data_IF_942475580689
#
_entry.id   IF_942475580689
#
_cell.length_a   1.000
_cell.length_b   1.000
_cell.length_c   1.000
_cell.angle_alpha   90.00
_cell.angle_beta   90.00
_cell.angle_gamma   90.00
#
_symmetry.space_group_name_H-M   'P 1'
#
loop_
_entity.id
_entity.type
_entity.pdbx_description
1 polymer ?
#
# COMPACT_ATOMS: atom_id res chain seq x y z
N UNK A 1 13.64 -22.22 -4.24
CA UNK A 1 12.66 -23.53 -4.67
C UNK A 1 13.57 -24.91 -4.24
N UNK A 2 14.40 -25.00 -4.73
CA UNK A 2 15.29 -26.32 -4.74
C UNK A 2 15.14 -26.86 -3.48
N UNK A 3 15.80 -26.13 -2.82
CA UNK A 3 15.73 -26.39 -1.22
C UNK A 3 15.24 -26.26 -0.70
N UNK A 4 14.45 -25.94 -0.65
CA UNK A 4 12.97 -26.17 0.54
C UNK A 4 12.20 -27.34 -0.24
N UNK A 5 12.08 -28.23 -1.75
CA UNK A 5 11.00 -28.70 -2.52
C UNK A 5 11.71 -29.62 -3.20
N UNK A 6 13.14 -29.70 -3.40
CA UNK A 6 13.57 -30.79 -4.30
C UNK A 6 13.53 -31.89 -3.36
N UNK A 7 13.56 -33.15 -3.99
CA UNK A 7 13.88 -34.91 -3.09
C UNK A 7 15.09 -34.83 -3.23
N UNK A 8 15.41 -36.06 -2.18
CA UNK A 8 16.98 -36.31 -1.88
C UNK A 8 16.82 -37.84 -2.59
N UNK A 9 18.29 -37.78 -2.25
CA UNK A 9 18.95 -39.26 -3.15
C UNK A 9 18.51 -40.66 -2.25
N UNK A 10 18.26 -41.80 -2.47
CA UNK A 10 18.48 -43.10 -1.52
C UNK A 10 17.06 -43.08 -1.13
N UNK A 11 15.23 -42.86 -1.33
CA UNK A 11 14.58 -43.01 -1.32
C UNK A 11 14.03 -42.37 0.44
N UNK A 12 14.80 -40.88 0.77
CA UNK A 12 14.11 -40.59 2.21
C UNK A 12 12.61 -39.71 1.83
N UNK A 13 12.38 -39.11 0.92
CA UNK A 13 11.09 -38.75 0.45
C UNK A 13 10.87 -38.42 -0.83
N UNK A 14 9.54 -38.36 -1.42
CA UNK A 14 9.53 -38.14 -2.97
C UNK A 14 8.06 -36.74 -2.52
N UNK A 15 7.44 -36.24 -3.32
CA UNK A 15 6.06 -35.69 -3.35
C UNK A 15 6.47 -34.19 -2.07
N UNK A 16 7.66 -33.56 -1.68
CA UNK A 16 7.44 -32.60 -0.93
C UNK A 16 6.83 -31.27 -1.20
N UNK A 17 6.73 -30.41 -2.43
CA UNK A 17 5.86 -29.63 -2.35
C UNK A 17 4.40 -30.18 -3.25
N UNK A 18 4.30 -31.09 -3.72
CA UNK A 18 3.74 -31.56 -4.55
C UNK A 18 3.68 -32.91 -4.75
N UNK A 19 2.17 -33.10 -5.02
CA UNK A 19 2.53 -35.01 -5.38
C UNK A 19 2.54 -35.75 -6.45
N UNK A 20 3.01 -36.65 -6.91
CA UNK A 20 3.73 -36.90 -8.07
C UNK A 20 5.23 -36.62 -8.39
N UNK A 21 5.97 -35.80 -7.78
CA UNK A 21 7.21 -35.31 -8.13
C UNK A 21 7.90 -36.09 -8.34
N UNK A 22 8.88 -36.34 -9.28
CA UNK A 22 9.65 -37.09 -10.37
C UNK A 22 10.85 -37.89 -9.06
N UNK A 23 10.74 -38.87 -8.88
CA UNK A 23 12.21 -39.89 -7.53
C UNK A 23 13.08 -39.80 -8.43
N UNK A 24 13.91 -39.47 -10.10
CA UNK A 24 14.75 -39.49 -10.48
C UNK A 24 15.63 -37.88 -10.49
N UNK A 25 14.39 -36.96 -9.74
CA UNK A 25 15.32 -35.12 -10.42
C UNK A 25 14.95 -35.31 -8.70
N UNK A 26 16.34 -36.06 -7.64
CA UNK A 26 16.88 -35.99 -5.98
C UNK A 26 18.08 -35.22 -6.35
N UNK A 27 18.43 -34.18 -5.28
CA UNK A 27 19.64 -33.39 -5.33
C UNK A 27 20.81 -34.70 -4.56
N UNK A 28 21.33 -35.13 -5.89
CA UNK A 28 22.25 -36.07 -5.45
C UNK A 28 23.59 -36.03 -4.96
N UNK A 29 24.12 -34.78 -5.27
CA UNK A 29 25.60 -34.08 -4.24
C UNK A 29 25.21 -32.37 -3.72
N UNK A 30 26.75 -32.40 -2.71
CA UNK A 30 26.88 -30.92 -2.24
C UNK A 30 26.82 -29.85 -3.35
N UNK A 31 26.52 -30.41 -4.49
CA UNK A 31 26.74 -29.83 -5.71
C UNK A 31 25.36 -28.43 -5.74
N UNK A 32 25.62 -27.64 -7.17
CA UNK A 32 24.53 -26.92 -7.78
C UNK A 32 23.13 -27.65 -7.55
N UNK A 33 21.90 -27.33 -7.43
CA UNK A 33 20.23 -28.04 -7.75
C UNK A 33 20.62 -28.55 -8.74
N UNK A 34 19.69 -29.23 -8.96
CA UNK A 34 19.75 -30.39 -10.31
C UNK A 34 18.01 -29.43 -10.99
N UNK A 35 19.18 -28.57 -12.39
CA UNK A 35 18.29 -27.87 -12.96
C UNK A 35 16.92 -28.55 -13.59
N UNK A 36 16.63 -29.64 -13.96
CA UNK A 36 15.24 -30.72 -14.38
C UNK A 36 14.51 -30.50 -13.25
N UNK A 37 14.69 -30.99 -11.90
CA UNK A 37 14.24 -30.57 -10.82
C UNK A 37 13.35 -29.57 -10.49
N UNK A 38 14.27 -28.73 -10.56
CA UNK A 38 13.71 -27.03 -10.33
C UNK A 38 13.05 -26.76 -11.61
N UNK A 39 13.06 -27.09 -12.56
CA UNK A 39 11.67 -26.82 -13.41
C UNK A 39 10.50 -27.34 -13.61
N UNK A 40 10.53 -29.11 -12.87
CA UNK A 40 9.56 -29.74 -12.61
C UNK A 40 8.86 -28.93 -11.55
N UNK A 41 9.61 -28.62 -10.21
CA UNK A 41 8.78 -27.60 -9.42
C UNK A 41 8.08 -26.53 -10.05
N UNK A 42 9.00 -25.82 -10.47
CA UNK A 42 8.66 -24.52 -11.07
C UNK A 42 7.04 -24.78 -12.21
N UNK A 43 6.92 -25.64 -13.01
CA UNK A 43 5.75 -25.98 -13.73
C UNK A 43 4.65 -26.60 -12.71
N UNK A 44 4.56 -26.87 -12.00
CA UNK A 44 3.71 -26.57 -10.34
C UNK A 44 3.17 -25.93 -9.86
N UNK A 45 4.00 -24.69 -10.07
CA UNK A 45 3.78 -23.33 -8.93
C UNK A 45 2.58 -22.38 -10.38
N UNK A 46 1.87 -23.11 -10.65
CA UNK A 46 0.34 -22.58 -11.27
C UNK A 46 0.66 -22.47 -13.35
N UNK A 47 -0.10 -22.84 -14.19
CA UNK A 47 -0.21 -22.70 -15.60
C UNK A 47 -0.80 -21.75 -16.48
N UNK A 48 -1.54 -21.05 -15.34
CA UNK A 48 -2.66 -19.88 -16.50
C UNK A 48 -1.67 -18.53 -16.47
N UNK A 49 -1.73 -18.54 -18.07
CA UNK A 49 -1.38 -17.28 -18.44
C UNK A 49 -1.51 -15.96 -17.81
N UNK A 50 -0.80 -15.53 -16.77
CA UNK A 50 -1.65 -14.42 -16.20
C UNK A 50 -1.67 -13.59 -17.14
N UNK A 51 -2.66 -13.31 -17.93
CA UNK A 51 -2.75 -12.04 -18.42
C UNK A 51 -2.94 -10.49 -17.95
N UNK A 52 -2.65 -10.41 -16.84
CA UNK A 52 -2.62 -9.12 -15.94
C UNK A 52 -1.37 -8.69 -15.95
N UNK A 53 -1.22 -7.65 -16.22
CA UNK A 53 0.37 -6.89 -15.73
C UNK A 53 0.65 -7.19 -14.28
N UNK A 54 1.51 -7.27 -13.72
CA UNK A 54 1.74 -7.19 -12.69
C UNK A 54 1.61 -5.90 -12.29
N UNK A 55 1.66 -5.44 -10.81
CA UNK A 55 2.04 -3.89 -10.25
C UNK A 55 2.06 -4.14 -8.81
N UNK A 56 3.24 -2.91 -8.68
CA UNK A 56 3.96 -2.81 -7.28
C UNK A 56 3.62 -3.70 -5.99
N UNK A 57 2.07 -3.32 -5.83
CA UNK A 57 1.58 -3.43 -4.84
C UNK A 57 1.18 -5.01 -4.69
N UNK A 58 0.99 -6.08 -6.28
CA UNK A 58 1.30 -7.65 -5.83
C UNK A 58 2.37 -7.93 -5.60
N UNK A 59 3.60 -7.45 -5.85
CA UNK A 59 5.23 -7.46 -5.76
C UNK A 59 5.15 -7.53 -4.42
N UNK A 60 5.03 -6.49 -3.66
CA UNK A 60 5.12 -6.07 -2.17
C UNK A 60 3.91 -7.35 -1.46
N UNK A 61 3.02 -7.55 -1.92
CA UNK A 61 2.13 -8.71 -1.30
C UNK A 61 2.88 -9.58 -0.97
N UNK A 62 3.04 -10.20 -2.23
CA UNK A 62 4.33 -12.07 -2.03
C UNK A 62 5.48 -11.61 -1.44
N UNK A 63 5.84 -10.88 -1.44
CA UNK A 63 7.41 -10.48 -0.79
C UNK A 63 6.82 -10.42 0.98
N UNK A 64 5.81 -9.53 1.23
CA UNK A 64 5.24 -9.65 2.60
C UNK A 64 4.80 -11.27 3.14
N UNK A 65 4.69 -12.16 2.43
CA UNK A 65 3.96 -13.48 2.78
C UNK A 65 4.99 -13.95 2.45
N UNK A 66 5.97 -13.57 2.14
CA UNK A 66 7.42 -14.54 2.13
C UNK A 66 8.41 -14.47 3.38
N UNK A 67 8.32 -13.04 3.86
CA UNK A 67 8.83 -12.55 5.51
C UNK A 67 7.73 -13.24 6.30
N UNK A 68 6.58 -13.29 6.30
CA UNK A 68 5.76 -13.90 7.32
C UNK A 68 6.25 -15.42 7.48
N UNK A 69 7.22 -16.01 6.13
CA UNK A 69 6.93 -17.56 6.19
C UNK A 69 8.39 -17.84 6.71
N UNK A 70 8.93 -16.97 7.33
CA UNK A 70 10.71 -17.16 7.94
C UNK A 70 10.31 -17.48 9.02
N UNK A 71 11.03 -18.41 9.77
CA UNK A 71 11.34 -18.51 10.69
C UNK A 71 12.98 -18.51 11.40
N UNK A 72 12.74 -18.03 12.67
CA UNK A 72 13.69 -18.09 13.43
C UNK A 72 14.36 -18.76 14.83
N UNK A 73 15.59 -19.72 14.56
CA UNK A 73 16.35 -19.82 16.31
C UNK A 73 16.71 -18.97 16.91
N UNK A 74 16.78 -17.98 16.71
CA UNK A 74 17.25 -16.25 17.59
C UNK A 74 19.00 -16.10 17.01
N UNK A 75 19.45 -17.12 16.11
CA UNK A 75 21.14 -16.45 15.53
C UNK A 75 20.78 -16.68 14.53
N UNK A 76 19.70 -17.17 13.67
CA UNK A 76 19.68 -17.60 11.83
C UNK A 76 18.00 -17.24 11.53
N UNK A 77 17.86 -16.93 10.19
CA UNK A 77 16.67 -17.11 9.96
C UNK A 77 16.61 -18.06 8.72
N UNK A 78 15.33 -18.68 8.76
CA UNK A 78 15.01 -19.99 8.00
C UNK A 78 13.59 -19.46 7.04
N UNK A 79 14.16 -20.19 5.53
CA UNK A 79 12.56 -20.64 4.98
C UNK A 79 12.28 -21.64 4.51
N UNK A 80 10.87 -22.32 5.09
CA UNK A 80 11.28 -23.66 5.26
C UNK A 80 11.18 -24.31 6.51
N UNK A 81 11.30 -25.57 6.47
CA UNK A 81 11.52 -26.27 7.49
C UNK A 81 12.98 -26.43 8.20
N UNK A 82 13.32 -26.27 9.40
CA UNK A 82 14.36 -26.48 9.85
C UNK A 82 14.35 -27.24 11.53
N UNK A 83 15.21 -27.83 11.71
CA UNK A 83 15.59 -29.19 12.46
C UNK A 83 16.61 -28.56 13.19
N UNK A 84 17.88 -29.17 12.81
CA UNK A 84 19.35 -29.24 12.66
C UNK A 84 19.87 -28.56 11.70
N UNK A 85 19.76 -28.65 10.39
CA UNK A 85 20.63 -28.12 9.38
C UNK A 85 19.93 -27.97 7.73
N UNK A 86 20.08 -27.56 7.35
CA UNK A 86 19.37 -27.20 5.92
C UNK A 86 20.07 -27.95 4.58
N UNK A 87 20.30 -29.45 4.69
CA UNK A 87 21.06 -29.98 3.68
C UNK A 87 19.51 -31.20 3.54
N UNK A 88 18.53 -30.77 3.32
CA UNK A 88 17.55 -31.54 2.79
C UNK A 88 17.06 -32.73 3.39
N UNK A 89 17.73 -33.27 4.07
CA UNK A 89 17.61 -34.66 5.08
C UNK A 89 16.30 -34.66 5.76
N UNK A 90 15.48 -35.76 5.71
CA UNK A 90 14.34 -35.50 6.74
C UNK A 90 14.38 -35.53 7.82
N UNK A 91 15.80 -35.74 8.56
CA UNK A 91 15.88 -35.58 10.01
C UNK A 91 16.36 -33.78 10.36
N UNK A 92 16.71 -33.70 9.40
CA UNK A 92 17.42 -31.78 9.50
C UNK A 92 16.52 -30.96 9.06
N UNK A 93 16.69 -30.58 7.92
CA UNK A 93 15.30 -29.90 7.66
C UNK A 93 15.40 -29.34 6.08
N UNK A 94 14.64 -28.70 5.56
CA UNK A 94 14.46 -28.47 3.90
C UNK A 94 14.45 -26.92 4.01
N UNK A 95 15.25 -26.24 3.66
CA UNK A 95 15.24 -25.05 4.19
C UNK A 95 16.54 -24.12 2.92
N UNK A 96 16.32 -22.61 2.90
CA UNK A 96 17.20 -21.82 3.08
C UNK A 96 17.66 -21.09 4.40
N UNK A 97 19.13 -21.41 4.88
CA UNK A 97 19.40 -20.38 6.01
C UNK A 97 20.21 -19.31 5.86
N UNK A 98 20.01 -18.61 6.61
CA UNK A 98 20.20 -17.19 6.76
C UNK A 98 21.08 -16.87 7.92
N UNK A 99 22.28 -16.87 7.84
CA UNK A 99 23.12 -16.97 9.12
C UNK A 99 23.62 -15.54 9.73
N UNK A 100 23.29 -15.64 10.91
CA UNK A 100 23.56 -14.21 10.98
C UNK A 100 22.25 -12.92 11.00
N UNK A 101 21.00 -13.68 10.48
CA UNK A 101 20.13 -12.50 9.81
C UNK A 101 18.96 -12.53 10.88
N UNK A 102 18.55 -11.50 10.90
CA UNK A 102 17.06 -11.19 11.30
C UNK A 102 15.88 -11.67 10.81
N UNK A 103 14.88 -11.43 11.00
CA UNK A 103 14.12 -12.02 10.03
C UNK A 103 13.62 -10.90 8.90
N UNK A 104 13.94 -9.46 9.53
CA UNK A 104 13.90 -8.24 8.55
C UNK A 104 15.33 -8.04 7.73
N UNK A 105 16.08 -8.67 7.71
CA UNK A 105 17.22 -8.52 6.88
C UNK A 105 17.35 -9.74 5.77
N UNK A 106 16.76 -10.39 5.50
CA UNK A 106 16.46 -10.98 4.46
C UNK A 106 16.56 -10.74 3.18
N UNK A 107 15.78 -9.69 2.87
CA UNK A 107 15.95 -8.38 1.98
C UNK A 107 17.20 -7.52 1.63
N UNK A 108 18.32 -8.32 2.28
CA UNK A 108 19.54 -7.60 2.19
C UNK A 108 20.41 -8.38 2.09
N UNK A 109 20.03 -9.53 2.23
CA UNK A 109 21.13 -10.81 2.17
C UNK A 109 21.75 -11.03 0.77
N UNK A 110 22.95 -11.37 0.97
CA UNK A 110 23.72 -11.85 -0.42
C UNK A 110 23.48 -12.91 -0.83
N UNK A 111 23.11 -13.74 -0.01
CA UNK A 111 22.64 -15.23 -0.64
C UNK A 111 21.04 -15.22 -1.59
N UNK A 112 20.09 -14.63 -0.94
CA UNK A 112 19.13 -14.19 -1.27
C UNK A 112 18.97 -13.03 -2.57
N UNK A 113 19.45 -12.18 -3.49
CA UNK A 113 19.31 -11.63 -4.19
C UNK A 113 18.53 -11.09 -4.82
N UNK A 114 17.54 -12.55 -4.96
CA UNK A 114 16.12 -12.48 -6.15
C UNK A 114 15.39 -11.54 -4.97
N UNK A 115 15.32 -11.51 -3.63
CA UNK A 115 14.32 -10.80 -2.51
C UNK A 115 14.52 -9.36 -2.73
N UNK A 116 15.43 -8.85 -2.64
CA UNK A 116 16.31 -7.58 -2.65
C UNK A 116 16.18 -6.81 -4.66
N UNK A 117 16.14 -7.99 -5.32
CA UNK A 117 15.71 -7.61 -6.64
C UNK A 117 14.35 -7.26 -7.03
N UNK A 118 13.54 -8.49 -6.40
CA UNK A 118 12.06 -8.07 -6.64
C UNK A 118 11.35 -6.66 -5.38
N UNK A 119 12.16 -6.36 -4.66
CA UNK A 119 11.66 -4.85 -3.93
C UNK A 119 12.25 -3.55 -4.64
N UNK A 120 13.14 -3.84 -5.18
CA UNK A 120 13.67 -2.80 -6.09
C UNK A 120 12.59 -2.64 -7.62
N UNK A 121 12.16 -4.00 -7.78
CA UNK A 121 11.05 -4.25 -9.46
C UNK A 121 9.97 -2.94 -8.73
N UNK A 122 9.45 -3.68 -7.54
CA UNK A 122 8.64 -3.25 -7.14
C UNK A 122 8.38 -1.48 -6.40
N UNK A 123 9.58 -1.19 -6.45
CA UNK A 123 10.11 0.01 -6.43
C UNK A 123 9.88 0.98 -7.13
N UNK A 124 10.64 0.37 -8.46
CA UNK A 124 10.63 1.08 -9.91
C UNK A 124 9.16 0.94 -10.29
N UNK A 125 8.70 0.15 -10.60
CA UNK A 125 6.94 0.08 -10.90
C UNK A 125 5.87 0.88 -10.25
N UNK A 126 6.32 1.25 -8.93
CA UNK A 126 6.07 2.39 -8.21
C UNK A 126 5.96 3.45 -8.61
N UNK A 127 7.21 3.88 -8.95
CA UNK A 127 7.43 4.98 -9.61
C UNK A 127 6.82 5.09 -10.51
N UNK A 128 6.72 4.13 -11.74
CA UNK A 128 6.35 4.41 -12.87
C UNK A 128 4.95 4.69 -13.15
N UNK A 129 4.34 3.91 -11.76
CA UNK A 129 2.64 3.99 -12.26
C UNK A 129 2.01 5.64 -11.21
N UNK A 130 3.17 5.63 -10.55
CA UNK A 130 2.95 7.61 -9.91
C UNK A 130 3.09 8.36 -10.75
N UNK A 131 4.36 8.27 -11.93
CA UNK A 131 4.74 9.12 -13.16
C UNK A 131 3.29 9.27 -14.51
N UNK A 132 2.50 7.87 -14.48
CA UNK A 132 1.81 7.55 -15.49
C UNK A 132 0.61 8.33 -15.11
N UNK A 133 0.16 8.49 -14.04
CA UNK A 133 -1.44 8.86 -13.17
C UNK A 133 -1.26 9.93 -13.44
N UNK A 134 0.28 10.80 -13.30
CA UNK A 134 0.39 12.29 -13.35
C UNK A 134 0.65 12.92 -14.52
N UNK A 135 1.36 12.02 -15.51
CA UNK A 135 0.46 12.19 -16.95
C UNK A 135 -0.18 12.54 -17.57
N UNK A 136 -1.41 11.09 -17.21
CA UNK A 136 -3.35 11.05 -18.01
C UNK A 136 -3.97 11.90 -17.25
N UNK A 137 -3.43 12.82 -16.00
CA UNK A 137 -4.52 13.43 -15.63
C UNK A 137 -3.98 15.26 -16.33
N UNK A 138 -2.54 15.55 -16.53
CA UNK A 138 -1.89 16.41 -17.18
C UNK A 138 -2.22 16.46 -18.67
N UNK A 139 -2.73 15.11 -19.46
CA UNK A 139 -3.11 15.30 -20.79
C UNK A 139 -4.82 15.39 -20.53
N UNK A 140 -5.25 15.14 -19.93
CA UNK A 140 -6.85 15.51 -19.83
C UNK A 140 -7.34 16.77 -19.79
N UNK A 141 -6.38 17.35 -18.57
CA UNK A 141 -5.89 18.88 -18.68
C UNK A 141 -5.71 19.91 -20.17
N UNK A 142 -4.61 19.25 -20.59
CA UNK A 142 -4.47 19.74 -21.86
C UNK A 142 -5.63 19.46 -22.93
N UNK A 143 -6.41 18.47 -22.72
CA UNK A 143 -7.39 18.23 -23.60
C UNK A 143 -8.43 19.22 -23.28
N UNK A 144 -8.80 19.18 -22.38
CA UNK A 144 -10.18 20.33 -21.57
C UNK A 144 -9.86 21.35 -22.40
N UNK A 145 -8.85 22.13 -22.08
CA UNK A 145 -7.86 23.65 -22.52
C UNK A 145 -8.11 23.75 -24.33
N UNK A 146 -7.39 22.31 -24.56
CA UNK A 146 -7.53 22.57 -26.03
C UNK A 146 -9.17 22.69 -26.67
N UNK A 147 -10.00 21.85 -26.53
CA UNK A 147 -11.27 22.05 -26.61
C UNK A 147 -11.78 23.31 -26.88
N UNK A 148 -11.67 24.32 -25.12
CA UNK A 148 -12.02 25.37 -25.22
C UNK A 148 -11.37 26.66 -25.96
N UNK A 149 -9.87 26.53 -26.14
CA UNK A 149 -9.40 27.32 -26.89
C UNK A 149 -10.11 27.40 -28.17
N UNK A 150 -10.45 25.68 -28.84
CA UNK A 150 -11.24 25.82 -30.10
C UNK A 150 -12.72 26.47 -30.37
N UNK A 151 -13.35 26.64 -29.20
CA UNK A 151 -14.30 26.97 -28.83
C UNK A 151 -14.18 28.72 -29.25
N UNK A 152 -12.89 29.22 -28.94
CA UNK A 152 -12.87 30.61 -28.90
C UNK A 152 -12.92 31.13 -30.30
N UNK A 153 -12.06 30.13 -31.25
CA UNK A 153 -11.85 30.53 -32.25
C UNK A 153 -12.70 29.90 -33.80
N UNK A 154 -13.85 29.21 -33.08
CA UNK A 154 -15.38 28.85 -33.72
C UNK A 154 -16.40 28.72 -32.96
N UNK A 155 -16.96 30.03 -32.38
CA UNK A 155 -18.05 29.71 -31.47
C UNK A 155 -19.26 29.25 -31.95
N UNK A 156 -19.80 28.55 -33.07
CA UNK A 156 -20.81 28.38 -34.08
C UNK A 156 -20.90 26.58 -33.94
N UNK A 157 -19.63 26.26 -33.52
CA UNK A 157 -19.46 24.58 -33.72
C UNK A 157 -19.00 24.03 -32.49
N UNK A 158 -19.55 24.67 -31.37
CA UNK A 158 -19.39 24.10 -29.61
C UNK A 158 -20.70 23.17 -30.07
N UNK A 159 -21.09 21.67 -30.45
CA UNK A 159 -22.00 20.65 -30.20
C UNK A 159 -21.98 20.68 -28.89
N UNK A 160 -23.15 19.89 -27.95
CA UNK A 160 -23.52 19.95 -26.32
C UNK A 160 -22.84 19.08 -25.53
N UNK A 161 -21.89 18.59 -26.19
CA UNK A 161 -21.21 17.58 -25.50
C UNK A 161 -20.21 17.96 -24.73
N UNK A 162 -19.71 18.79 -24.67
CA UNK A 162 -18.97 19.49 -23.58
C UNK A 162 -20.00 20.25 -22.56
N UNK A 163 -20.84 20.99 -22.76
CA UNK A 163 -21.86 21.24 -21.67
C UNK A 163 -21.88 20.09 -20.78
N UNK A 164 -21.83 18.43 -20.66
CA UNK A 164 -22.07 17.68 -19.89
C UNK A 164 -20.86 17.48 -19.35
N UNK A 165 -19.70 17.83 -19.32
CA UNK A 165 -18.33 17.30 -18.63
C UNK A 165 -17.90 19.15 -18.25
N UNK A 166 -18.72 19.94 -18.58
CA UNK A 166 -18.51 21.32 -17.05
C UNK A 166 -19.54 20.85 -16.71
N UNK A 167 -20.76 20.87 -16.94
CA UNK A 167 -21.65 20.34 -15.64
C UNK A 167 -21.45 18.85 -14.87
N UNK A 168 -20.76 18.22 -14.99
CA UNK A 168 -20.10 17.00 -14.26
C UNK A 168 -19.18 17.62 -13.39
N UNK A 169 -18.71 18.80 -13.50
CA UNK A 169 -17.30 19.51 -12.74
C UNK A 169 -18.02 20.40 -11.61
N UNK A 170 -18.90 21.52 -12.42
CA UNK A 170 -19.71 22.26 -11.63
C UNK A 170 -20.53 21.38 -10.99
N UNK A 171 -21.39 20.30 -10.82
CA UNK A 171 -21.96 19.59 -10.14
C UNK A 171 -21.30 18.56 -9.16
N UNK A 172 -20.25 18.39 -8.99
CA UNK A 172 -19.25 18.49 -8.08
C UNK A 172 -18.79 19.33 -6.85
N UNK A 173 -18.60 20.58 -7.57
CA UNK A 173 -18.19 21.58 -6.68
C UNK A 173 -19.68 21.97 -6.34
N UNK A 174 -20.69 22.14 -7.01
CA UNK A 174 -22.07 22.21 -6.40
C UNK A 174 -22.29 21.49 -5.35
N UNK A 175 -22.58 19.79 -5.76
CA UNK A 175 -22.64 19.04 -4.74
C UNK A 175 -21.51 19.31 -3.16
N UNK A 176 -20.37 19.55 -3.57
CA UNK A 176 -19.94 19.58 -2.26
C UNK A 176 -20.10 20.64 -1.11
N UNK A 177 -20.75 21.72 -2.05
CA UNK A 177 -21.18 22.62 -1.11
C UNK A 177 -22.39 23.00 -0.82
N UNK A 178 -23.56 22.05 -1.62
CA UNK A 178 -24.74 21.86 -1.09
C UNK A 178 -24.71 20.17 0.09
N UNK A 179 -24.06 19.34 -0.22
CA UNK A 179 -23.78 18.52 0.69
C UNK A 179 -23.40 19.32 2.20
N UNK A 180 -22.45 20.35 2.48
CA UNK A 180 -22.00 21.12 3.78
C UNK A 180 -23.15 22.26 3.70
N UNK A 181 -23.79 22.45 3.41
CA UNK A 181 -25.05 23.34 4.02
C UNK A 181 -26.22 21.98 4.27
N UNK A 182 -26.45 21.23 3.51
CA UNK A 182 -27.06 20.26 3.74
C UNK A 182 -26.86 19.90 5.42
N UNK A 183 -25.30 19.21 5.51
CA UNK A 183 -25.22 18.43 6.80
C UNK A 183 -25.04 19.56 8.36
N UNK A 184 -25.06 20.92 7.86
CA UNK A 184 -25.21 21.63 9.20
C UNK A 184 -26.49 22.54 9.55
N UNK A 185 -27.50 21.91 8.46
CA UNK A 185 -28.90 22.54 8.11
C UNK A 185 -29.54 21.56 9.23
N UNK A 186 -29.35 20.19 9.44
CA UNK A 186 -29.83 18.77 10.08
C UNK A 186 -29.81 19.32 11.74
N UNK A 187 -28.99 20.14 12.05
CA UNK A 187 -28.41 20.30 13.62
C UNK A 187 -29.19 21.39 14.36
N UNK A 188 -30.24 21.20 14.72
CA UNK A 188 -31.21 21.60 15.20
C UNK A 188 -30.82 22.36 16.72
N UNK A 189 -29.90 21.49 17.18
CA UNK A 189 -29.95 21.65 18.31
C UNK A 189 -28.25 22.54 18.56
N UNK A 190 -28.06 23.81 20.17
CA UNK A 190 -26.45 24.24 19.47
C UNK A 190 -25.76 23.29 19.86
N UNK A 191 -25.86 22.63 20.49
CA UNK A 191 -24.40 21.95 21.00
C UNK A 191 -23.76 20.97 19.94
N UNK A 192 -25.47 20.40 18.82
CA UNK A 192 -24.66 19.49 17.91
C UNK A 192 -24.24 20.27 16.75
N UNK A 193 -24.25 21.55 16.71
CA UNK A 193 -24.34 22.33 15.46
C UNK A 193 -22.66 23.10 15.76
N UNK A 194 -22.36 23.35 16.90
CA UNK A 194 -21.02 23.61 17.35
C UNK A 194 -19.87 22.28 17.24
N UNK A 195 -20.74 21.09 17.69
CA UNK A 195 -19.28 19.71 17.87
C UNK A 195 -19.39 19.61 16.28
N UNK A 196 -20.21 19.83 15.10
CA UNK A 196 -19.71 19.72 13.97
C UNK A 196 -19.34 21.07 13.02
N UNK A 197 -18.67 21.60 13.84
CA UNK A 197 -17.43 22.54 13.11
C UNK A 197 -19.00 23.23 12.33
N UNK A 198 -19.94 23.63 12.19
CA UNK A 198 -20.55 24.67 11.61
C UNK A 198 -20.56 26.00 12.53
N UNK A 199 -21.20 27.02 12.25
CA UNK A 199 -21.50 28.00 13.19
C UNK A 199 -22.93 28.30 13.61
N UNK A 200 -23.10 29.11 14.27
CA UNK A 200 -24.34 29.06 15.47
C UNK A 200 -24.48 30.98 15.32
N UNK A 201 -25.73 31.28 14.18
CA UNK A 201 -26.46 32.86 14.21
C UNK A 201 -26.99 32.85 15.50
N UNK A 202 -27.11 33.11 16.32
CA UNK A 202 -27.97 33.33 17.52
C UNK A 202 -28.03 33.54 18.63
N UNK A 203 -28.77 34.06 19.73
CA UNK A 203 -28.42 34.46 21.12
C UNK A 203 -28.87 33.43 21.79
N UNK A 204 -30.16 32.78 21.55
CA UNK A 204 -30.44 31.23 23.24
C UNK A 204 -31.00 30.00 22.20
N UNK A 205 -30.07 28.61 22.97
CA UNK A 205 -30.40 27.46 22.74
C UNK A 205 -31.22 27.16 21.87
N UNK A 206 -32.50 28.13 21.83
CA UNK A 206 -33.93 27.20 20.87
C UNK A 206 -33.79 27.81 19.50
N UNK A 207 -33.50 29.52 19.36
CA UNK A 207 -33.44 30.38 18.26
C UNK A 207 -32.51 30.83 16.93
N UNK A 208 -30.98 29.61 17.25
CA UNK A 208 -29.82 30.24 16.27
C UNK A 208 -30.07 29.14 14.97
N UNK A 209 -29.95 29.83 14.18
CA UNK A 209 -29.62 29.02 12.79
C UNK A 209 -28.31 28.83 12.65
N UNK A 210 -27.79 27.64 12.13
CA UNK A 210 -26.54 26.28 11.70
C UNK A 210 -26.52 26.47 10.41
N UNK A 211 -25.34 27.56 10.50
CA UNK A 211 -24.71 27.54 8.98
C UNK A 211 -23.45 26.93 8.84
N UNK A 212 -23.02 26.51 7.81
CA UNK A 212 -21.51 26.43 7.35
C UNK A 212 -20.71 27.61 7.42
N UNK A 213 -19.21 27.33 8.16
CA UNK A 213 -18.27 28.64 8.19
C UNK A 213 -17.68 28.54 6.70
N UNK A 214 -17.91 29.95 6.94
CA UNK A 214 -17.20 30.50 5.38
C UNK A 214 -15.76 30.48 5.33
N UNK A 215 -15.47 29.95 4.23
CA UNK A 215 -13.86 29.52 4.06
C UNK A 215 -13.30 31.10 3.88
N UNK A 216 -11.90 31.22 5.22
CA UNK A 216 -10.99 31.59 4.85
C UNK A 216 -9.79 30.62 6.12
N UNK A 217 -8.98 29.65 5.20
CA UNK A 217 -8.24 29.02 5.84
C UNK A 217 -7.08 29.49 7.13
N UNK A 218 -7.13 28.70 8.36
CA UNK A 218 -6.18 28.94 9.19
C UNK A 218 -6.35 27.27 10.06
N UNK A 219 -5.66 26.34 9.75
CA UNK A 219 -5.08 25.29 10.88
C UNK A 219 -4.59 25.84 12.38
N UNK A 220 -5.42 25.03 13.27
CA UNK A 220 -4.42 24.97 14.45
C UNK A 220 -5.08 23.59 15.03
N UNK A 221 -3.95 22.61 14.95
CA UNK A 221 -3.72 21.98 15.92
C UNK A 221 -3.30 22.60 17.30
N UNK A 222 -3.84 22.08 18.71
CA UNK A 222 -4.25 20.73 19.51
C UNK A 222 -5.15 21.46 20.39
N UNK A 223 -5.23 20.04 21.23
CA UNK A 223 -5.04 19.65 22.66
C UNK A 223 -5.93 18.56 23.22
N UNK A 224 -5.08 17.49 23.15
CA UNK A 224 -4.84 16.74 24.62
C UNK A 224 -6.00 17.33 25.93
N UNK A 225 -6.28 16.36 26.65
CA UNK A 225 -6.91 16.07 27.58
C UNK A 225 -6.43 16.85 28.65
N UNK A 226 -7.58 17.85 29.21
CA UNK A 226 -6.77 18.03 30.59
C UNK A 226 -6.87 17.23 31.68
N UNK A 227 -5.98 17.62 32.39
CA UNK A 227 -5.70 16.60 34.22
C UNK A 227 -4.91 17.87 34.86
N UNK A 228 -5.89 19.29 35.17
CA UNK A 228 -5.31 19.98 35.58
C UNK A 228 -4.70 19.43 36.97
N UNK A 229 -3.23 19.76 37.84
CA UNK A 229 -3.33 20.20 39.11
C UNK A 229 -2.26 20.86 39.13
N UNK A 230 -2.59 22.66 39.87
CA UNK A 230 -2.10 23.21 40.53
C UNK A 230 -0.43 22.96 40.98
N UNK A 231 0.22 24.42 40.61
CA UNK A 231 0.45 25.63 41.68
C UNK A 231 1.32 26.53 40.71
N UNK A 232 1.37 27.82 41.89
CA UNK A 232 2.39 28.86 41.60
C UNK A 232 3.66 29.35 41.02
N UNK A 233 3.30 30.68 40.51
CA UNK A 233 4.32 31.46 40.71
C UNK A 233 4.81 31.95 39.31
N UNK A 234 4.95 33.38 40.11
CA UNK A 234 6.14 34.52 39.49
C UNK A 234 6.08 34.72 38.19
N UNK A 235 5.38 36.23 37.81
CA UNK A 235 6.02 37.32 37.23
C UNK A 235 7.57 37.53 35.88
N UNK A 236 7.00 37.64 34.81
CA UNK A 236 8.12 38.87 34.45
C UNK A 236 7.76 39.21 33.40
N UNK A 237 7.85 40.85 34.00
CA UNK A 237 7.40 42.18 32.42
C UNK A 237 8.97 42.28 31.72
N UNK A 238 7.95 42.38 30.40
CA UNK A 238 9.12 43.22 29.30
C UNK A 238 8.69 43.33 28.40
N UNK A 239 7.68 44.03 27.32
CA UNK A 239 8.23 45.75 27.09
C UNK A 239 8.96 45.32 25.56
N UNK A 240 8.11 46.03 24.64
CA UNK A 240 8.30 46.30 23.49
C UNK A 240 9.67 47.27 23.33
N UNK A 241 10.94 47.22 22.23
CA UNK A 241 10.66 48.19 20.80
C UNK A 241 11.06 47.12 20.01
#
# INVERSE_FOLDING_TARGET
MSCVCQGEANGEFDDICFKGQTAANVWQNSGAPYQNAAREIAGKCITDEHKQKTTYRTIRQALNKIARLATTDGTSTYLGVFQTNCNGKQNNGRCIKLSNKKPHEIFKDPETPWLKDMEELAAALEAREKHDNLVNERSKQLAVLAARARALENPRSFAPEIAQTAQQTAGIQGKVEQNKADTCATHTANSTCTNNNCKLEGKSETDGTCNPKDGEGQINEAEEGAAATSAEGKKFTKKKT
#
